data_IF_953708622066
#
_entry.id   IF_953708622066
#
_cell.length_a   1.000
_cell.length_b   1.000
_cell.length_c   1.000
_cell.angle_alpha   90.00
_cell.angle_beta   90.00
_cell.angle_gamma   90.00
#
_symmetry.space_group_name_H-M   'P 1'
#
loop_
_entity.id
_entity.type
_entity.pdbx_description
1 polymer ?
#
# COMPACT_ATOMS: atom_id res chain seq x y z
N UNK A 1 -5.13 -21.49 -3.10
CA UNK A 1 -4.95 -20.17 -2.02
C UNK A 1 -6.41 -19.43 -1.08
N UNK A 2 -6.62 -19.88 -0.07
CA UNK A 2 -7.81 -19.51 0.47
C UNK A 2 -8.01 -18.27 0.57
N UNK A 3 -8.52 -17.64 -0.16
CA UNK A 3 -9.04 -16.04 -0.09
C UNK A 3 -9.97 -15.60 0.99
N UNK A 4 -9.63 -15.14 1.66
CA UNK A 4 -10.86 -15.12 3.28
C UNK A 4 -11.32 -13.53 3.44
N UNK A 5 -12.35 -14.05 4.01
CA UNK A 5 -12.73 -12.67 4.21
C UNK A 5 -12.10 -11.51 5.02
N UNK A 6 -12.13 -10.10 4.56
CA UNK A 6 -11.09 -9.61 5.67
C UNK A 6 -11.89 -8.89 6.87
N UNK A 7 -11.36 -9.54 7.66
CA UNK A 7 -11.40 -8.81 9.16
C UNK A 7 -11.63 -7.90 9.50
N UNK A 8 -10.95 -6.49 8.92
CA UNK A 8 -11.22 -5.09 9.04
C UNK A 8 -12.10 -4.38 9.70
N UNK A 9 -12.00 -3.96 10.89
CA UNK A 9 -12.79 -3.15 11.71
C UNK A 9 -13.15 -1.94 10.66
N UNK A 10 -14.35 -1.21 11.31
CA UNK A 10 -14.43 -0.28 10.42
C UNK A 10 -13.23 1.13 10.49
N UNK A 11 -12.58 0.80 11.68
CA UNK A 11 -11.70 2.26 11.48
C UNK A 11 -10.51 1.64 10.70
N UNK A 12 -9.98 0.10 10.37
CA UNK A 12 -9.29 -0.34 9.47
C UNK A 12 -9.65 -0.27 8.04
N UNK A 13 -10.96 -0.12 7.78
CA UNK A 13 -11.35 0.45 6.31
C UNK A 13 -11.14 1.78 6.16
N UNK A 14 -11.08 2.87 7.13
CA UNK A 14 -11.18 4.49 6.73
C UNK A 14 -9.61 4.32 6.97
N UNK A 15 -8.85 3.93 7.11
CA UNK A 15 -6.97 3.93 7.20
C UNK A 15 -6.95 3.30 6.11
N UNK A 16 -7.41 1.92 5.28
CA UNK A 16 -7.30 1.45 4.13
C UNK A 16 -7.67 2.20 3.07
N UNK A 17 -8.87 3.09 3.31
CA UNK A 17 -9.77 4.06 2.18
C UNK A 17 -8.46 5.41 2.09
N UNK A 18 -7.86 5.73 2.97
CA UNK A 18 -7.08 6.94 3.22
C UNK A 18 -5.86 6.79 2.48
N UNK A 19 -5.46 5.29 2.30
CA UNK A 19 -4.27 5.11 1.72
C UNK A 19 -4.59 4.55 0.22
N UNK A 20 -5.56 4.37 -0.04
CA UNK A 20 -6.36 4.13 -1.08
C UNK A 20 -6.06 5.23 -2.00
N UNK A 21 -6.93 6.67 -1.15
CA UNK A 21 -7.12 7.84 -1.75
C UNK A 21 -5.62 8.18 -2.43
N UNK A 22 -4.65 8.38 -0.97
CA UNK A 22 -3.34 8.38 -1.33
C UNK A 22 -3.11 8.02 -3.06
N UNK A 23 -2.94 7.00 -3.04
CA UNK A 23 -2.16 6.35 -3.84
C UNK A 23 -3.24 6.50 -5.48
N UNK A 24 -4.51 6.53 -5.10
CA UNK A 24 -5.49 7.56 -6.52
C UNK A 24 -5.14 8.99 -7.28
N UNK A 25 -4.27 9.99 -5.92
CA UNK A 25 -3.99 11.23 -6.04
C UNK A 25 -2.49 11.00 -6.95
N UNK A 26 -1.47 9.76 -6.98
CA UNK A 26 -0.65 9.72 -7.48
C UNK A 26 -0.78 8.78 -9.03
N UNK A 27 -1.57 8.25 -8.74
CA UNK A 27 -1.86 7.44 -9.74
C UNK A 27 -2.95 7.44 -10.48
N UNK A 28 -4.04 8.26 -10.89
CA UNK A 28 -5.48 8.79 -11.17
C UNK A 28 -5.90 7.45 -12.31
N UNK A 29 -5.26 6.89 -13.14
CA UNK A 29 -5.62 6.15 -14.19
C UNK A 29 -5.15 4.68 -13.70
N UNK A 30 -4.30 4.17 -12.19
CA UNK A 30 -3.97 2.99 -11.92
C UNK A 30 -4.91 2.31 -11.84
N UNK A 31 -4.87 0.83 -11.84
CA UNK A 31 -5.65 -0.03 -11.36
C UNK A 31 -5.27 -0.19 -10.30
N UNK A 32 -5.49 -0.41 -8.75
CA UNK A 32 -5.76 -0.29 -7.79
C UNK A 32 -6.21 -1.47 -6.68
N UNK A 33 -5.83 -3.09 -6.33
CA UNK A 33 -6.36 -3.65 -5.83
C UNK A 33 -5.71 -3.69 -4.44
N UNK A 34 -6.62 -3.82 -3.01
CA UNK A 34 -5.68 -4.41 -2.12
C UNK A 34 -6.13 -5.50 -1.87
N UNK A 35 -5.23 -6.20 -0.89
CA UNK A 35 -5.28 -7.40 -0.09
C UNK A 35 -4.88 -7.83 1.53
N UNK A 36 -4.93 -8.69 1.97
CA UNK A 36 -4.12 -8.38 3.23
C UNK A 36 -3.86 -10.09 3.27
N UNK A 37 -2.20 -9.82 3.60
CA UNK A 37 -1.23 -10.76 3.70
C UNK A 37 -1.23 -11.18 5.08
N UNK A 38 -1.49 -12.25 5.64
CA UNK A 38 -1.78 -12.83 6.72
C UNK A 38 -0.51 -13.07 7.22
N UNK A 39 0.24 -14.15 6.74
CA UNK A 39 1.88 -14.41 6.81
C UNK A 39 2.51 -13.25 7.33
N UNK A 40 2.48 -11.92 6.72
CA UNK A 40 3.57 -10.80 6.90
C UNK A 40 2.56 -10.03 7.71
N UNK A 41 0.96 -10.28 8.03
CA UNK A 41 0.46 -9.44 9.01
C UNK A 41 0.50 -7.95 8.22
N UNK A 42 0.04 -7.72 6.98
CA UNK A 42 0.84 -6.74 5.97
C UNK A 42 -0.86 -6.18 4.93
N UNK A 43 -1.28 -5.11 4.98
CA UNK A 43 -1.92 -4.48 3.86
C UNK A 43 -0.90 -4.83 2.38
N UNK A 44 -1.57 -5.05 1.27
CA UNK A 44 -1.19 -4.90 0.10
C UNK A 44 -1.79 -4.62 -0.74
N UNK A 45 -0.98 -3.53 -1.16
CA UNK A 45 -1.86 -2.45 -2.48
C UNK A 45 -1.08 -2.97 -4.10
N UNK A 46 -1.65 -3.60 -4.87
CA UNK A 46 -1.21 -3.79 -6.27
C UNK A 46 -1.53 -2.87 -6.77
N UNK A 47 -1.24 -1.96 -7.30
CA UNK A 47 -1.05 -0.71 -8.46
C UNK A 47 -0.50 -1.11 -9.90
N UNK A 48 -1.67 -1.57 -10.54
CA UNK A 48 -1.48 -1.60 -12.08
C UNK A 48 -1.25 -0.26 -12.97
N UNK A 49 -0.17 0.43 -13.43
CA UNK A 49 -0.26 1.85 -13.98
C UNK A 49 -0.06 1.34 -15.52
N UNK A 50 -0.92 2.00 -16.04
CA UNK A 50 -1.41 1.84 -17.88
C UNK A 50 0.07 1.94 -18.95
N UNK A 51 0.16 1.40 -19.19
CA UNK A 51 1.30 1.15 -20.16
C UNK A 51 2.89 0.85 -19.89
N UNK A 52 2.75 0.15 -18.52
CA UNK A 52 4.08 -0.41 -18.12
C UNK A 52 3.31 -2.26 -18.12
N UNK A 53 4.48 -3.23 -18.63
CA UNK A 53 4.05 -4.43 -18.67
C UNK A 53 4.04 -5.28 -16.93
N UNK A 54 3.91 -4.59 -15.54
CA UNK A 54 4.52 -4.58 -14.33
C UNK A 54 3.49 -4.03 -13.48
N UNK A 55 2.84 -4.67 -12.57
CA UNK A 55 2.45 -4.63 -11.38
C UNK A 55 3.26 -4.31 -10.17
N UNK A 56 3.37 -3.08 -9.99
CA UNK A 56 3.65 -2.47 -8.55
C UNK A 56 2.97 -3.14 -6.99
N UNK A 57 3.35 -3.89 -6.25
CA UNK A 57 2.91 -4.23 -4.71
C UNK A 57 3.80 -3.09 -3.87
N UNK A 58 2.40 -2.44 -2.94
CA UNK A 58 3.19 -1.85 -2.08
C UNK A 58 2.61 -2.40 -0.69
N UNK A 59 3.20 -2.61 0.05
CA UNK A 59 2.91 -3.58 1.03
C UNK A 59 3.04 -2.70 2.81
N UNK A 60 1.95 -2.45 3.04
CA UNK A 60 1.89 -1.50 4.34
C UNK A 60 1.95 -2.27 5.28
N UNK A 61 2.66 -2.83 6.56
CA UNK A 61 2.71 -3.55 7.63
C UNK A 61 1.45 -3.16 8.58
N UNK A 62 0.52 -3.95 9.15
CA UNK A 62 -0.45 -3.56 9.88
C UNK A 62 0.76 -2.57 11.11
N UNK A 63 1.37 -2.94 11.69
CA UNK A 63 2.13 -2.03 12.50
C UNK A 63 2.23 -0.79 12.02
N UNK A 64 2.63 -0.28 11.03
CA UNK A 64 2.45 0.85 10.65
C UNK A 64 1.21 1.55 10.57
N UNK A 65 0.35 0.66 9.94
CA UNK A 65 -1.15 1.08 9.95
C UNK A 65 -2.18 1.59 11.43
N UNK A 66 -1.10 0.88 12.56
CA UNK A 66 -1.31 1.03 13.53
C UNK A 66 -1.28 2.32 14.47
N UNK A 67 0.29 3.03 13.87
CA UNK A 67 0.82 4.01 14.30
C UNK A 67 0.26 4.94 14.23
N UNK A 68 -0.37 5.31 13.04
CA UNK A 68 -1.62 6.73 12.49
C UNK A 68 -3.17 6.09 12.05
N UNK A 69 -3.70 7.67 12.90
CA UNK A 69 -4.77 7.93 12.07
C UNK A 69 -5.02 8.33 10.95
N UNK A 70 -6.32 7.28 10.12
CA UNK A 70 -6.58 7.84 9.01
C UNK A 70 -6.15 9.03 8.17
N UNK A 71 -6.50 10.40 8.89
CA UNK A 71 -6.15 11.33 8.62
C UNK A 71 -5.05 11.68 8.17
N UNK A 72 -3.72 11.11 9.26
CA UNK A 72 -2.41 11.51 8.46
C UNK A 72 -1.55 10.16 7.62
N UNK A 73 -1.99 9.39 7.31
CA UNK A 73 -1.68 8.43 5.94
C UNK A 73 -1.14 9.30 4.95
N UNK A 74 -2.11 10.34 4.17
CA UNK A 74 -1.52 11.04 2.74
C UNK A 74 -0.05 11.62 3.57
N UNK A 75 0.37 12.28 4.79
CA UNK A 75 1.24 13.46 4.74
C UNK A 75 1.98 12.29 4.85
N UNK A 76 1.71 11.04 5.73
CA UNK A 76 3.36 10.41 6.18
C UNK A 76 3.86 9.46 4.95
N UNK A 77 2.55 9.08 4.36
CA UNK A 77 3.11 8.51 2.25
C UNK A 77 3.65 9.33 1.79
N UNK A 78 3.32 10.32 1.82
CA UNK A 78 4.05 11.80 0.59
C UNK A 78 5.14 12.01 1.35
N UNK A 79 5.17 12.44 2.64
CA UNK A 79 6.90 12.88 3.29
C UNK A 79 7.93 11.61 2.95
N UNK A 80 7.46 10.29 2.64
CA UNK A 80 8.09 9.32 2.99
C UNK A 80 8.39 9.04 1.55
N UNK A 81 7.42 9.98 0.27
CA UNK A 81 8.24 9.62 -1.00
C UNK A 81 7.39 8.05 -1.74
N UNK A 82 6.57 7.52 -1.04
CA UNK A 82 6.31 5.90 -1.07
C UNK A 82 5.15 5.54 -2.72
N UNK A 83 4.79 6.71 -2.95
CA UNK A 83 4.48 6.96 -4.61
C UNK A 83 5.74 6.68 -5.66
N UNK A 84 6.99 7.34 -5.14
CA UNK A 84 8.12 7.60 -6.13
C UNK A 84 8.87 6.04 -6.26
N UNK A 85 8.82 5.45 -4.95
CA UNK A 85 8.89 3.92 -4.32
C UNK A 85 8.45 3.08 -5.38
N UNK A 86 7.16 3.46 -5.50
CA UNK A 86 6.54 2.25 -5.90
C UNK A 86 6.57 2.28 -7.79
N UNK A 87 6.61 4.00 -8.21
CA UNK A 87 6.93 4.21 -9.68
C UNK A 87 8.16 3.03 -10.19
N UNK A 88 8.88 3.40 -9.02
CA UNK A 88 10.33 3.13 -9.36
C UNK A 88 11.11 1.92 -9.53
N UNK A 89 10.02 1.10 -9.00
CA UNK A 89 10.05 -0.37 -8.58
C UNK A 89 10.23 -1.14 -9.20
N UNK A 90 9.16 -0.85 -10.33
CA UNK A 90 9.25 -1.56 -11.68
C UNK A 90 8.60 -3.25 -11.65
N UNK A 91 8.01 -3.21 -10.92
CA UNK A 91 7.44 -4.99 -10.45
C UNK A 91 8.39 -5.39 -9.15
N UNK A 92 8.52 -4.40 -8.38
CA UNK A 92 9.22 -4.81 -7.30
C UNK A 92 8.26 -4.87 -6.24
N UNK A 93 8.70 -5.30 -4.82
CA UNK A 93 7.75 -4.73 -3.45
C UNK A 93 8.10 -4.06 -2.59
N UNK A 94 7.12 -3.00 -2.64
CA UNK A 94 7.75 -1.62 -1.61
C UNK A 94 7.32 -1.68 -0.48
N UNK A 95 7.96 -2.08 1.03
CA UNK A 95 7.66 -2.62 1.69
C UNK A 95 7.59 -1.14 2.76
N UNK A 96 6.38 -1.12 3.45
CA UNK A 96 6.38 0.14 4.28
C UNK A 96 5.91 -0.18 5.55
N UNK A 97 6.97 0.34 6.85
CA UNK A 97 7.19 -0.37 7.97
C UNK A 97 7.14 0.97 8.98
N UNK A 98 6.53 0.62 10.11
CA UNK A 98 7.16 1.95 11.17
C UNK A 98 8.61 2.81 11.10
N UNK A 99 9.52 1.92 10.51
CA UNK A 99 11.01 2.69 10.53
C UNK A 99 11.37 3.20 8.92
N UNK A 100 10.23 2.59 8.02
CA UNK A 100 10.59 3.67 6.74
C UNK A 100 10.15 2.36 5.64
N UNK A 101 10.34 3.28 4.52
CA UNK A 101 10.28 2.57 3.25
C UNK A 101 11.39 1.78 2.71
N UNK A 102 11.48 0.44 2.32
CA UNK A 102 12.29 -0.46 1.46
C UNK A 102 11.80 -1.14 0.59
N UNK A 103 12.72 -1.13 -0.91
CA UNK A 103 11.91 -1.71 -1.99
C UNK A 103 13.04 -3.39 -1.85
N UNK A 104 12.22 -4.12 -1.83
CA UNK A 104 12.83 -5.29 -2.15
C UNK A 104 12.18 -6.11 -3.82
N UNK A 105 13.44 -6.18 -4.83
CA UNK A 105 13.61 -6.72 -6.06
C UNK A 105 13.83 -8.33 -5.58
N UNK A 106 12.75 -8.62 -6.13
CA UNK A 106 12.52 -10.13 -6.47
C UNK A 106 13.55 -11.02 -7.56
#
# INVERSE_FOLDING_TARGET
MAWGPNPNTEEELEKLAAVREYFHEHFPDAEIRDSYDHDRMAQVFRIGMDGEDGFSDAVLLTQFLDEYPASKFGKVLTGWRVAEHVQSAKGAEVIVSSWGVEEKTC
#
